data_IF_197669998683
#
_entry.id   IF_197669998683
#
_cell.length_a   1.000
_cell.length_b   1.000
_cell.length_c   1.000
_cell.angle_alpha   90.00
_cell.angle_beta   90.00
_cell.angle_gamma   90.00
#
_symmetry.space_group_name_H-M   'P 1'
#
loop_
_entity.id
_entity.type
_entity.pdbx_description
1 polymer ?
#
# COMPACT_ATOMS: atom_id res chain seq x y z
N UNK A 1 20.40 -19.69 8.48
CA UNK A 1 20.14 -18.17 8.48
C UNK A 1 19.27 -17.02 7.42
N UNK A 2 18.25 -17.59 8.23
CA UNK A 2 17.32 -16.81 7.04
C UNK A 2 17.37 -14.99 6.94
N UNK A 3 17.39 -14.97 5.57
CA UNK A 3 17.60 -13.48 5.47
C UNK A 3 16.46 -12.44 6.01
N UNK A 4 17.57 -11.30 6.79
CA UNK A 4 16.71 -10.28 6.78
C UNK A 4 15.72 -9.55 5.84
N UNK A 5 15.51 -10.11 4.25
CA UNK A 5 15.15 -9.51 3.41
C UNK A 5 13.48 -9.58 2.80
N UNK A 6 12.89 -10.15 3.71
CA UNK A 6 11.51 -10.55 3.70
C UNK A 6 10.46 -8.79 3.76
N UNK A 7 9.69 -8.39 2.96
CA UNK A 7 9.23 -6.89 2.78
C UNK A 7 9.11 -6.34 4.17
N UNK A 8 7.88 -7.74 4.73
CA UNK A 8 7.04 -7.29 6.21
C UNK A 8 8.49 -6.89 7.44
N UNK A 9 9.50 -7.64 7.39
CA UNK A 9 10.54 -7.07 8.22
C UNK A 9 11.07 -5.76 8.25
N UNK A 10 11.26 -5.54 6.76
CA UNK A 10 11.42 -4.15 6.40
C UNK A 10 10.71 -3.46 6.93
N UNK A 11 9.80 -3.47 6.26
CA UNK A 11 8.31 -2.31 7.61
C UNK A 11 8.24 -2.28 8.56
N UNK A 12 8.52 -3.41 9.63
CA UNK A 12 8.62 -3.86 11.00
C UNK A 12 9.69 -2.35 11.30
N UNK A 13 10.89 -2.56 10.71
CA UNK A 13 12.13 -1.93 11.40
C UNK A 13 11.21 -0.49 10.97
N UNK A 14 11.01 -0.13 9.85
CA UNK A 14 10.80 1.16 9.40
C UNK A 14 9.48 2.07 9.85
N UNK A 15 8.74 1.50 10.84
CA UNK A 15 7.62 1.40 11.44
C UNK A 15 8.58 2.18 12.55
N UNK A 16 9.31 1.33 13.20
CA UNK A 16 9.93 2.31 14.36
C UNK A 16 10.28 3.56 14.42
N UNK A 17 10.61 3.48 12.97
CA UNK A 17 11.44 4.99 12.20
C UNK A 17 10.69 6.46 13.09
N UNK A 18 11.59 7.90 13.28
CA UNK A 18 11.42 8.51 13.71
C UNK A 18 10.37 9.77 12.82
N UNK A 19 10.53 8.91 11.62
CA UNK A 19 9.81 9.71 10.09
C UNK A 19 8.16 9.40 10.23
N UNK A 20 7.83 7.83 11.03
CA UNK A 20 6.42 7.59 10.89
C UNK A 20 5.95 8.48 12.58
N UNK A 21 6.56 8.51 13.44
CA UNK A 21 6.10 8.42 14.42
C UNK A 21 5.96 9.87 15.33
N UNK A 22 4.71 10.07 14.11
CA UNK A 22 4.61 11.67 13.92
C UNK A 22 2.75 11.50 13.70
N UNK A 23 1.82 12.16 13.72
CA UNK A 23 0.04 12.34 13.42
C UNK A 23 0.15 12.21 11.72
N UNK A 24 -0.09 11.32 11.22
CA UNK A 24 -0.03 11.45 9.67
C UNK A 24 -1.27 10.74 8.73
N UNK A 25 -1.93 11.15 8.05
CA UNK A 25 -2.66 10.55 7.08
C UNK A 25 -2.46 9.13 7.09
N UNK A 26 -3.30 8.30 7.30
CA UNK A 26 -3.26 6.83 7.13
C UNK A 26 -2.14 6.36 5.97
N UNK A 27 -2.48 6.97 4.25
CA UNK A 27 -2.05 6.80 3.17
C UNK A 27 0.07 7.10 3.34
N UNK A 28 0.13 8.34 4.02
CA UNK A 28 1.34 8.60 4.02
C UNK A 28 1.90 7.88 5.14
N UNK A 29 1.38 7.52 6.04
CA UNK A 29 2.22 6.50 7.03
C UNK A 29 2.40 5.15 6.34
N UNK A 30 1.26 4.53 5.27
CA UNK A 30 1.32 3.58 4.49
C UNK A 30 2.55 3.55 3.70
N UNK A 31 2.51 4.85 3.09
CA UNK A 31 3.92 4.83 1.89
C UNK A 31 5.17 5.05 2.72
N UNK A 32 5.25 5.91 3.83
CA UNK A 32 6.91 6.17 4.51
C UNK A 32 7.21 4.86 5.01
N UNK A 33 6.07 3.83 4.99
CA UNK A 33 6.20 2.29 5.27
C UNK A 33 6.82 1.47 4.09
N UNK A 34 6.82 1.57 2.73
CA UNK A 34 7.14 1.24 1.23
C UNK A 34 8.17 1.64 0.73
N UNK A 35 9.43 1.98 1.13
CA UNK A 35 10.14 2.28 0.19
C UNK A 35 10.11 1.86 -0.97
N UNK A 36 9.70 0.62 -1.26
CA UNK A 36 9.66 -0.12 -2.98
C UNK A 36 8.50 0.66 -4.01
N UNK A 37 8.37 1.97 -3.84
CA UNK A 37 6.93 2.21 -4.17
C UNK A 37 7.48 4.38 -4.40
N UNK A 38 7.82 4.25 -5.28
CA UNK A 38 7.92 6.40 -5.87
C UNK A 38 6.83 6.71 -6.27
N UNK A 39 6.34 7.63 -5.66
CA UNK A 39 4.98 8.36 -7.09
C UNK A 39 4.83 9.82 -6.84
N UNK A 40 4.50 10.25 -7.50
CA UNK A 40 4.41 11.66 -7.79
C UNK A 40 2.92 12.22 -7.20
N UNK A 41 2.04 11.46 -6.70
CA UNK A 41 1.07 11.87 -6.24
C UNK A 41 1.33 12.05 -4.55
N UNK A 42 1.03 13.21 -3.93
CA UNK A 42 1.02 13.88 -2.35
C UNK A 42 0.80 12.74 -1.66
N UNK A 43 -0.39 12.22 -1.77
CA UNK A 43 -0.93 11.27 -0.67
C UNK A 43 -1.29 10.03 -1.18
N UNK A 44 -0.25 9.10 -2.10
CA UNK A 44 -0.06 7.96 -2.35
C UNK A 44 -1.22 6.94 -1.54
N UNK A 45 -2.11 6.63 -2.52
CA UNK A 45 -3.20 5.66 -2.38
C UNK A 45 -2.76 4.15 -1.73
N UNK A 46 -3.94 3.64 -1.09
CA UNK A 46 -3.28 2.36 -0.43
C UNK A 46 -3.24 1.68 -1.75
N UNK A 47 -2.94 0.44 -1.74
CA UNK A 47 -2.85 -0.32 -2.53
C UNK A 47 -4.17 -1.60 -3.01
N UNK A 48 -4.68 -1.22 -3.87
CA UNK A 48 -5.89 -2.28 -4.24
C UNK A 48 -6.86 -1.62 -4.56
N UNK A 49 -6.81 -0.30 -5.13
CA UNK A 49 -7.81 1.21 -5.55
C UNK A 49 -7.99 0.24 -7.11
N UNK A 50 -9.63 0.38 -6.88
CA UNK A 50 -10.13 -0.10 -8.38
C UNK A 50 -9.78 1.22 -9.49
N UNK A 51 -8.72 0.44 -10.27
CA UNK A 51 -8.50 0.89 -11.47
C UNK A 51 -9.49 0.92 -12.63
N UNK A 52 -9.91 2.35 -13.37
CA UNK A 52 -10.61 2.07 -14.85
C UNK A 52 -9.61 2.03 -15.64
N UNK A 53 -9.89 1.90 -16.68
CA UNK A 53 -9.32 1.70 -17.98
C UNK A 53 -9.42 3.01 -18.64
N UNK A 54 -8.07 3.75 -19.45
CA UNK A 54 -8.03 5.22 -19.95
C UNK A 54 -8.12 4.66 -21.02
N UNK A 55 -8.58 3.72 -22.16
CA UNK A 55 -8.18 3.46 -23.80
C UNK A 55 -7.05 4.62 -24.79
N UNK A 56 -7.61 5.81 -24.47
CA UNK A 56 -6.89 6.73 -25.41
C UNK A 56 -5.70 7.60 -25.11
N UNK A 57 -5.49 7.79 -23.09
CA UNK A 57 -4.56 7.81 -22.83
C UNK A 57 -2.99 7.32 -22.97
N UNK A 58 -3.93 5.58 -22.48
CA UNK A 58 -2.62 4.60 -22.59
C UNK A 58 -2.84 4.47 -23.95
N UNK A 59 -2.99 4.46 -24.98
CA UNK A 59 -3.08 4.40 -26.17
C UNK A 59 -1.52 5.34 -26.74
N UNK A 60 -2.33 6.76 -26.28
CA UNK A 60 -0.76 7.75 -26.27
C UNK A 60 0.61 7.62 -26.05
N UNK A 61 0.42 7.49 -24.49
CA UNK A 61 1.83 6.51 -23.29
C UNK A 61 2.27 5.49 -24.38
N UNK A 62 1.34 4.64 -25.12
CA UNK A 62 2.00 3.73 -25.70
C UNK A 62 2.95 4.41 -26.81
N UNK A 63 2.96 5.26 -27.27
CA UNK A 63 4.01 5.42 -28.63
C UNK A 63 5.41 6.07 -28.12
N UNK A 64 5.45 6.18 -26.40
CA UNK A 64 6.60 7.00 -26.23
C UNK A 64 7.17 5.27 -25.16
N UNK A 65 6.46 4.30 -25.73
CA UNK A 65 7.00 3.29 -24.83
C UNK A 65 8.33 3.02 -24.96
N UNK A 66 9.17 3.45 -26.07
CA UNK A 66 10.70 3.39 -26.25
C UNK A 66 11.24 4.54 -25.11
N UNK A 67 10.71 5.69 -25.79
CA UNK A 67 11.46 7.01 -24.42
C UNK A 67 11.59 6.31 -23.02
N UNK A 68 10.56 5.73 -22.72
CA UNK A 68 10.04 5.71 -21.47
C UNK A 68 11.41 4.26 -20.68
N UNK A 69 11.10 3.30 -21.50
CA UNK A 69 12.33 2.16 -21.71
C UNK A 69 13.70 2.65 -21.42
N UNK A 70 14.17 3.43 -22.71
CA UNK A 70 15.97 4.28 -22.74
C UNK A 70 15.76 4.91 -21.46
N UNK A 71 14.30 6.21 -21.40
CA UNK A 71 14.88 6.47 -19.44
C UNK A 71 15.53 5.65 -18.66
N UNK A 72 14.26 4.48 -18.22
CA UNK A 72 14.94 3.30 -17.21
C UNK A 72 16.18 2.71 -17.28
N UNK A 73 16.82 2.55 -18.88
CA UNK A 73 17.98 2.35 -19.31
C UNK A 73 19.02 3.12 -18.78
N UNK A 74 19.06 4.34 -19.13
CA UNK A 74 19.70 5.43 -18.94
C UNK A 74 19.82 5.53 -16.75
N UNK A 75 19.02 4.95 -15.91
CA UNK A 75 19.26 4.93 -15.02
C UNK A 75 19.35 3.34 -14.60
N UNK A 76 20.09 2.59 -15.20
CA UNK A 76 20.79 1.79 -14.96
C UNK A 76 19.86 0.30 -14.63
N UNK A 77 18.61 -0.03 -15.69
CA UNK A 77 17.86 -0.71 -15.56
C UNK A 77 18.44 -1.62 -16.78
N UNK A 78 18.13 -2.95 -16.85
CA UNK A 78 18.59 -3.99 -18.36
C UNK A 78 18.09 -3.68 -19.10
N UNK A 79 18.59 -3.51 -20.18
CA UNK A 79 18.89 -2.67 -21.67
C UNK A 79 17.85 -4.13 -22.05
N UNK A 80 17.50 -5.24 -22.05
CA UNK A 80 16.49 -5.84 -22.73
C UNK A 80 15.38 -5.25 -22.26
N UNK A 81 14.95 -4.39 -21.32
CA UNK A 81 13.58 -4.36 -20.95
C UNK A 81 13.04 -5.21 -19.81
N UNK A 82 13.72 -6.53 -19.40
CA UNK A 82 13.50 -7.81 -18.37
C UNK A 82 13.38 -6.64 -17.33
N UNK A 83 11.89 -6.80 -16.57
CA UNK A 83 11.67 -6.70 -15.38
C UNK A 83 10.96 -5.85 -15.25
N UNK A 84 11.06 -4.43 -16.57
CA UNK A 84 9.49 -3.64 -16.34
C UNK A 84 9.01 -4.09 -17.17
N UNK A 85 7.94 -3.93 -16.04
CA UNK A 85 6.76 -3.74 -16.24
C UNK A 85 5.35 -2.65 -16.65
N UNK A 86 5.51 -2.01 -17.79
CA UNK A 86 4.69 -1.26 -17.90
C UNK A 86 3.11 -1.60 -17.79
N UNK A 87 2.08 -1.13 -16.66
CA UNK A 87 1.32 -1.33 -16.33
C UNK A 87 0.77 0.00 -16.41
N UNK A 88 -0.46 0.31 -17.66
CA UNK A 88 -1.21 1.37 -17.97
C UNK A 88 -2.71 1.24 -17.05
N UNK A 89 -2.51 2.16 -16.34
CA UNK A 89 -4.40 2.26 -14.54
C UNK A 89 -4.33 3.55 -14.56
N UNK A 90 -5.68 4.22 -15.24
CA UNK A 90 -6.16 5.49 -14.70
C UNK A 90 -7.48 5.50 -14.94
N UNK A 91 -8.32 5.60 -13.59
CA UNK A 91 -9.08 6.81 -13.25
C UNK A 91 -9.35 6.06 -11.57
N UNK A 92 -8.70 6.73 -10.91
CA UNK A 92 -8.51 6.22 -9.46
C UNK A 92 -9.67 7.39 -8.95
N UNK A 93 -10.26 7.30 -7.80
CA UNK A 93 -11.10 8.24 -6.86
C UNK A 93 -11.58 7.50 -5.72
N UNK A 94 -10.41 8.60 -4.78
CA UNK A 94 -10.34 8.36 -3.30
C UNK A 94 -9.75 9.28 -2.58
N UNK A 95 -10.04 9.61 -1.41
CA UNK A 95 -11.84 9.38 -0.63
C UNK A 95 -12.74 10.06 -1.65
N UNK A 96 -13.58 10.00 -1.53
CA UNK A 96 -15.06 10.12 -1.98
C UNK A 96 -15.15 11.73 -2.09
N UNK A 97 -14.60 12.61 -3.48
CA UNK A 97 -14.79 13.83 -3.65
C UNK A 97 -13.82 14.39 -4.05
N UNK A 98 -12.61 13.55 -3.93
CA UNK A 98 -11.36 13.84 -4.94
C UNK A 98 -11.63 13.89 -6.26
N UNK A 99 -11.04 15.04 -6.76
CA UNK A 99 -10.50 15.04 -8.36
C UNK A 99 -9.68 13.77 -9.32
N UNK A 100 -10.48 12.31 -10.11
CA UNK A 100 -9.31 11.91 -10.45
C UNK A 100 -8.62 12.21 -11.01
N UNK A 101 -7.62 11.52 -10.77
CA UNK A 101 -6.12 11.89 -10.96
C UNK A 101 -6.13 10.60 -12.20
N UNK A 102 -5.04 11.32 -13.38
CA UNK A 102 -4.57 10.28 -14.56
C UNK A 102 -2.93 9.86 -14.13
N UNK A 103 -2.39 8.47 -13.71
CA UNK A 103 -1.34 7.93 -13.13
C UNK A 103 -0.73 6.80 -14.44
N UNK A 104 0.46 6.68 -14.56
CA UNK A 104 1.55 5.85 -15.42
C UNK A 104 1.90 5.17 -14.51
N UNK A 105 1.42 3.96 -14.00
CA UNK A 105 1.78 2.61 -13.00
C UNK A 105 2.61 2.27 -13.46
N UNK A 106 3.98 1.66 -12.96
CA UNK A 106 5.21 0.96 -13.33
C UNK A 106 5.41 0.25 -12.45
N UNK A 107 5.37 -1.15 -12.92
CA UNK A 107 5.79 -2.10 -12.00
C UNK A 107 7.40 -3.00 -12.90
N UNK A 108 7.76 -2.96 -11.29
CA UNK A 108 9.85 -3.56 -11.36
C UNK A 108 9.60 -5.01 -11.64
N UNK A 109 9.60 -6.04 -11.69
CA UNK A 109 9.90 -7.47 -11.60
C UNK A 109 11.47 -7.86 -11.29
N UNK A 110 11.59 -8.62 -10.13
CA UNK A 110 13.40 -9.00 -10.55
C UNK A 110 14.50 -8.30 -10.46
N UNK A 111 14.27 -6.91 -10.10
CA UNK A 111 15.24 -5.89 -10.32
C UNK A 111 16.57 -6.12 -9.70
N UNK A 112 17.58 -6.66 -10.20
CA UNK A 112 18.99 -7.00 -9.42
C UNK A 112 19.45 -6.00 -8.20
N UNK A 113 18.74 -4.96 -8.15
CA UNK A 113 19.47 -3.78 -7.59
C UNK A 113 18.52 -3.66 -6.23
N UNK A 114 18.70 -4.06 -5.07
CA UNK A 114 18.21 -4.08 -3.56
C UNK A 114 17.75 -2.90 -3.11
N UNK A 115 18.23 -2.02 -3.28
CA UNK A 115 18.43 -0.50 -2.86
C UNK A 115 18.10 0.35 -3.62
N UNK A 116 17.71 0.75 -4.84
CA UNK A 116 17.59 1.40 -6.04
C UNK A 116 16.56 2.51 -5.33
N UNK A 117 16.91 3.68 -5.61
CA UNK A 117 16.14 5.04 -5.43
C UNK A 117 14.81 4.70 -6.58
N UNK A 118 13.96 4.26 -6.36
CA UNK A 118 12.59 4.55 -7.40
C UNK A 118 12.62 6.20 -7.94
N UNK A 119 12.77 6.85 -7.00
CA UNK A 119 12.72 8.68 -7.32
C UNK A 119 12.60 9.12 -8.66
N UNK A 120 14.37 9.52 -9.01
CA UNK A 120 14.80 9.47 -9.91
C UNK A 120 14.50 9.01 -11.31
N UNK A 121 14.33 7.98 -11.39
CA UNK A 121 13.47 7.45 -12.45
C UNK A 121 11.85 7.76 -13.12
N UNK A 122 11.32 8.23 -11.80
CA UNK A 122 10.09 8.59 -11.28
C UNK A 122 9.76 9.66 -12.05
N UNK A 123 11.26 10.81 -11.53
CA UNK A 123 11.14 12.02 -12.08
C UNK A 123 11.45 12.43 -13.35
N UNK A 124 12.62 11.51 -13.68
CA UNK A 124 13.09 11.36 -15.23
C UNK A 124 11.95 11.11 -16.08
N UNK A 125 11.01 10.03 -16.14
CA UNK A 125 9.80 9.49 -16.66
C UNK A 125 8.70 10.83 -16.51
N UNK A 126 8.54 11.47 -15.42
CA UNK A 126 8.04 12.80 -15.52
C UNK A 126 8.40 13.83 -16.46
N UNK A 127 9.56 14.10 -16.17
CA UNK A 127 10.40 15.08 -17.16
C UNK A 127 9.78 14.77 -18.56
N UNK A 128 9.65 13.53 -18.94
CA UNK A 128 9.41 12.82 -20.13
C UNK A 128 7.86 13.20 -20.74
N UNK A 129 7.50 12.54 -19.71
CA UNK A 129 5.76 12.96 -20.07
C UNK A 129 5.51 14.72 -20.03
N UNK A 130 6.17 15.50 -19.25
CA UNK A 130 6.02 16.83 -19.45
C UNK A 130 6.39 17.44 -20.56
N UNK A 131 7.25 16.85 -21.57
CA UNK A 131 8.16 17.35 -22.95
C UNK A 131 7.06 16.98 -23.61
N UNK A 132 5.99 16.01 -23.51
CA UNK A 132 5.35 15.46 -24.07
C UNK A 132 3.70 15.72 -24.43
N UNK A 133 3.85 16.73 -23.59
CA UNK A 133 2.42 17.66 -23.11
C UNK A 133 1.54 16.73 -22.40
N UNK A 134 2.09 15.85 -21.13
CA UNK A 134 1.48 15.10 -20.69
C UNK A 134 1.17 15.75 -19.27
N UNK A 135 1.46 16.82 -19.00
CA UNK A 135 1.53 17.25 -17.67
C UNK A 135 0.55 16.54 -16.58
N UNK A 136 -0.67 16.09 -16.88
CA UNK A 136 -1.29 15.95 -16.38
C UNK A 136 -1.53 14.25 -15.85
N UNK A 137 -0.30 13.82 -16.10
CA UNK A 137 -0.05 12.28 -16.03
C UNK A 137 0.88 12.03 -14.86
N UNK A 138 0.08 11.77 -13.60
CA UNK A 138 1.47 11.23 -12.48
C UNK A 138 2.20 9.73 -13.08
N UNK A 139 3.26 9.85 -11.97
CA UNK A 139 4.24 8.61 -12.31
C UNK A 139 3.60 8.07 -10.89
N UNK A 140 3.92 6.43 -10.57
CA UNK A 140 3.64 5.91 -9.71
C UNK A 140 4.72 4.39 -9.96
N UNK A 141 5.72 4.17 -9.86
CA UNK A 141 6.97 3.35 -9.62
C UNK A 141 6.92 2.20 -9.13
N UNK A 142 6.77 1.04 -8.45
CA UNK A 142 7.09 -0.02 -7.92
C UNK A 142 7.61 -0.98 -8.45
N UNK A 143 8.49 -1.82 -6.74
CA UNK A 143 9.09 -2.77 -7.21
C UNK A 143 8.13 -4.15 -6.91
N UNK A 144 7.37 -4.75 -7.64
CA UNK A 144 6.46 -6.11 -7.63
C UNK A 144 6.54 -7.26 -6.56
N UNK A 145 8.03 -7.44 -6.46
CA UNK A 145 8.55 -8.38 -5.38
C UNK A 145 9.11 -7.66 -4.07
N UNK A 146 9.23 -6.43 -3.95
CA UNK A 146 9.39 -6.20 -3.03
C UNK A 146 8.43 -5.50 -2.52
N UNK A 147 7.67 -4.87 -2.75
CA UNK A 147 6.68 -3.73 -2.36
C UNK A 147 5.52 -4.45 -1.43
N UNK A 148 4.86 -3.79 -0.21
CA UNK A 148 4.01 -4.55 0.84
C UNK A 148 2.49 -4.47 0.30
N UNK A 149 2.47 -5.17 -0.54
CA UNK A 149 0.85 -5.44 -1.11
C UNK A 149 0.43 -6.75 -0.52
N UNK A 150 -0.16 -6.79 0.87
CA UNK A 150 -0.83 -7.48 1.89
C UNK A 150 -2.01 -7.94 1.03
N UNK A 151 -2.61 -9.23 0.62
CA UNK A 151 -3.59 -10.04 0.73
C UNK A 151 -3.83 -10.43 2.27
N UNK A 152 -5.54 -10.17 2.63
CA UNK A 152 -6.09 -10.76 4.17
C UNK A 152 -6.45 -12.34 3.69
N UNK A 153 -6.16 -13.43 4.04
CA UNK A 153 -6.46 -14.95 4.30
C UNK A 153 -6.88 -15.05 5.77
N UNK A 154 -8.31 -16.06 5.51
CA UNK A 154 -8.47 -16.33 6.65
C UNK A 154 -7.84 -16.90 7.57
N UNK A 155 -8.34 -16.75 8.81
CA UNK A 155 -7.39 -17.81 9.99
C UNK A 155 -8.08 -18.76 10.98
N UNK A 156 -7.76 -20.25 10.92
CA UNK A 156 -8.35 -21.00 11.83
C UNK A 156 -8.76 -20.52 12.97
N UNK A 157 -9.81 -20.92 13.29
CA UNK A 157 -10.25 -20.83 15.12
C UNK A 157 -9.25 -21.44 16.19
N UNK A 158 -8.78 -22.55 15.80
CA UNK A 158 -7.58 -23.33 16.31
C UNK A 158 -6.56 -22.69 16.33
N UNK A 159 -5.74 -22.09 15.65
CA UNK A 159 -4.51 -21.26 15.81
C UNK A 159 -4.33 -20.26 17.12
N UNK A 160 -2.63 -21.09 17.43
CA UNK A 160 -2.98 -19.94 18.81
C UNK A 160 -2.65 -18.44 18.28
N UNK A 161 -2.66 -18.01 17.90
CA UNK A 161 -2.89 -16.46 17.21
C UNK A 161 -4.16 -15.75 17.44
N UNK A 162 -4.86 -16.84 17.23
CA UNK A 162 -6.45 -16.62 17.30
C UNK A 162 -7.32 -16.92 18.57
N UNK A 163 -6.69 -18.12 19.23
CA UNK A 163 -6.51 -17.97 20.55
C UNK A 163 -6.50 -16.70 21.46
N UNK A 164 -5.38 -16.72 20.88
CA UNK A 164 -4.71 -15.31 21.71
C UNK A 164 -5.25 -13.97 21.83
N UNK A 165 -5.59 -13.16 20.14
CA UNK A 165 -6.61 -12.91 20.00
C UNK A 165 -7.55 -12.25 20.77
N UNK A 166 -8.94 -13.76 20.76
CA UNK A 166 -9.81 -13.89 21.82
C UNK A 166 -9.68 -13.43 22.83
N UNK A 167 -8.68 -13.44 23.95
CA UNK A 167 -8.33 -12.71 24.96
C UNK A 167 -8.11 -11.49 24.94
N UNK A 168 -7.27 -10.75 24.16
CA UNK A 168 -7.33 -9.97 24.54
C UNK A 168 -7.89 -8.67 23.45
N UNK A 169 -9.11 -9.16 22.76
CA UNK A 169 -9.92 -8.91 21.58
C UNK A 169 -10.67 -7.60 22.50
N UNK A 170 -10.98 -7.94 23.39
CA UNK A 170 -11.61 -6.85 24.12
C UNK A 170 -10.99 -5.54 25.00
N UNK A 171 -9.65 -5.77 25.30
CA UNK A 171 -9.20 -4.61 26.10
C UNK A 171 -8.38 -3.60 24.01
N UNK A 172 -8.30 -4.44 23.20
CA UNK A 172 -7.72 -4.13 21.76
C UNK A 172 -8.96 -3.19 21.61
N UNK A 173 -10.32 -3.30 21.79
CA UNK A 173 -11.18 -2.32 21.44
C UNK A 173 -11.80 -1.67 22.36
N UNK A 174 -11.62 -1.90 23.94
CA UNK A 174 -11.60 -0.65 24.69
C UNK A 174 -10.33 0.40 24.51
N UNK A 175 -9.07 -0.29 24.38
CA UNK A 175 -7.76 0.82 23.89
C UNK A 175 -8.75 1.85 22.44
N UNK A 176 -9.24 1.20 21.17
CA UNK A 176 -9.48 2.01 20.46
C UNK A 176 -10.92 2.54 20.99
N UNK A 177 -12.03 2.54 21.56
CA UNK A 177 -13.00 3.61 21.89
C UNK A 177 -12.83 4.51 22.53
N UNK A 178 -11.68 4.62 24.07
CA UNK A 178 -11.19 5.27 24.38
C UNK A 178 -10.56 6.61 24.08
N UNK A 179 -10.07 6.41 22.20
CA UNK A 179 -9.40 7.65 21.84
C UNK A 179 -10.26 8.29 21.18
N UNK A 180 -10.97 9.35 21.60
CA UNK A 180 -11.76 10.31 20.87
C UNK A 180 -11.57 10.68 19.58
N UNK A 181 -10.73 10.97 19.23
CA UNK A 181 -10.07 11.32 17.93
C UNK A 181 -9.39 10.66 16.96
N UNK A 182 -9.35 9.11 17.11
CA UNK A 182 -9.34 8.02 16.30
C UNK A 182 -10.60 7.05 15.35
N UNK A 183 -10.88 7.48 14.70
CA UNK A 183 -11.73 7.43 13.65
C UNK A 183 -11.65 5.83 13.08
N UNK A 184 -11.94 4.99 13.63
CA UNK A 184 -11.62 3.42 13.32
C UNK A 184 -13.46 2.45 13.07
N UNK A 185 -13.11 1.74 12.12
CA UNK A 185 -14.38 0.56 11.70
C UNK A 185 -14.39 -0.64 12.28
N UNK A 186 -13.36 -1.21 12.10
CA UNK A 186 -12.92 -2.58 12.78
C UNK A 186 -12.32 -2.83 13.25
N UNK A 187 -12.09 -3.90 13.86
CA UNK A 187 -10.62 -4.52 14.16
C UNK A 187 -10.43 -6.20 13.91
N UNK A 188 -9.92 -7.19 13.00
CA UNK A 188 -10.17 -8.70 13.08
C UNK A 188 -8.56 -8.75 12.94
N UNK A 189 -8.45 -10.47 13.38
CA UNK A 189 -7.13 -11.54 13.05
C UNK A 189 -7.56 -11.65 11.90
N UNK A 190 -6.06 -11.62 10.65
CA UNK A 190 -6.23 -12.00 9.70
C UNK A 190 -4.80 -13.00 9.57
N UNK A 191 -4.72 -13.95 8.40
CA UNK A 191 -3.28 -14.16 7.92
C UNK A 191 -2.47 -13.27 6.61
N UNK A 192 -2.17 -12.67 7.25
CA UNK A 192 -1.39 -11.55 5.96
C UNK A 192 -0.44 -11.64 5.09
N UNK A 193 -0.51 -11.20 4.20
CA UNK A 193 0.67 -11.37 3.29
C UNK A 193 0.49 -11.75 1.81
N UNK A 194 1.69 -11.79 0.73
CA UNK A 194 1.56 -11.83 -0.90
C UNK A 194 0.99 -13.06 -1.29
N UNK A 195 0.84 -14.20 -0.62
CA UNK A 195 0.62 -15.49 -0.65
C UNK A 195 0.23 -16.09 0.57
N UNK A 196 -0.78 -16.79 0.65
CA UNK A 196 -1.26 -17.99 2.09
C UNK A 196 -0.13 -18.01 2.77
N UNK A 197 0.90 -18.78 2.08
CA UNK A 197 2.18 -19.53 2.32
C UNK A 197 3.03 -18.27 2.89
N UNK A 198 3.00 -17.37 2.45
CA UNK A 198 4.18 -16.39 2.86
C UNK A 198 3.18 -15.38 3.92
N UNK A 199 1.81 -15.88 4.52
CA UNK A 199 1.14 -15.22 5.75
C UNK A 199 1.10 -15.43 6.80
N UNK A 200 1.62 -14.44 7.84
CA UNK A 200 1.31 -14.13 9.10
C UNK A 200 0.30 -13.66 10.24
N UNK A 201 0.32 -14.07 10.92
CA UNK A 201 -1.24 -13.68 11.72
C UNK A 201 -1.22 -12.47 12.02
N UNK A 202 -1.60 -11.41 11.52
CA UNK A 202 -1.99 -9.66 11.92
C UNK A 202 -3.34 -9.20 12.26
N UNK A 203 -3.51 -8.36 13.10
CA UNK A 203 -4.36 -7.69 13.84
C UNK A 203 -4.94 -6.34 12.55
N UNK A 204 -5.72 -6.31 11.73
CA UNK A 204 -5.72 -5.40 11.26
C UNK A 204 -7.01 -4.54 11.55
N UNK A 205 -6.24 -3.27 11.78
CA UNK A 205 -7.79 -2.04 12.11
C UNK A 205 -7.81 -2.01 10.95
N UNK A 206 -8.90 -1.38 10.65
CA UNK A 206 -9.92 -0.96 9.57
C UNK A 206 -10.48 0.67 9.70
N UNK A 207 -9.78 2.01 8.82
CA UNK A 207 -10.06 3.27 9.36
C UNK A 207 -10.61 4.00 8.25
N UNK A 208 -10.97 4.87 8.71
CA UNK A 208 -11.77 5.79 7.15
C UNK A 208 -10.32 6.37 6.18
N UNK A 209 -10.21 6.47 4.90
CA UNK A 209 -9.47 7.28 4.06
C UNK A 209 -8.79 8.29 4.89
N UNK A 210 -7.96 8.97 4.98
CA UNK A 210 -7.51 10.16 4.93
C UNK A 210 -7.42 10.48 6.65
N UNK A 211 -7.91 9.30 7.30
CA UNK A 211 -7.50 9.19 9.25
C UNK A 211 -6.13 9.95 9.23
N UNK A 212 -5.96 11.01 10.05
CA UNK A 212 -4.70 10.90 10.58
C UNK A 212 -5.04 10.76 12.25
N UNK A 213 -3.82 10.09 12.33
CA UNK A 213 -3.52 9.53 13.72
C UNK A 213 -1.72 9.32 13.89
N UNK A 214 -1.29 9.36 14.88
CA UNK A 214 -0.04 8.56 15.61
C UNK A 214 -0.09 6.94 15.10
N UNK A 215 -0.09 6.62 14.49
CA UNK A 215 -0.47 5.07 13.55
C UNK A 215 1.04 4.24 14.39
N UNK A 216 1.67 4.59 14.35
CA UNK A 216 3.26 3.95 15.23
C UNK A 216 3.10 4.00 16.26
N UNK A 217 2.50 5.20 17.33
CA UNK A 217 2.38 4.95 18.95
C UNK A 217 1.12 4.18 19.20
N UNK A 218 0.37 3.97 18.26
CA UNK A 218 -1.34 3.24 18.29
C UNK A 218 -0.56 1.89 18.28
N UNK A 219 0.32 1.56 17.02
CA UNK A 219 0.40 0.07 16.87
C UNK A 219 1.82 -0.52 18.46
N UNK A 220 2.10 0.63 18.94
CA UNK A 220 3.12 -0.07 20.07
C UNK A 220 1.97 -0.21 21.59
N UNK A 221 0.91 0.57 21.49
CA UNK A 221 -0.49 0.47 22.50
C UNK A 221 -0.85 -1.11 22.39
N UNK A 222 -1.15 -1.16 20.96
CA UNK A 222 -1.83 -2.57 20.99
C UNK A 222 -0.88 -3.91 21.28
N UNK A 223 0.18 -3.61 20.36
CA UNK A 223 1.25 -4.77 20.72
C UNK A 223 1.98 -4.92 22.45
N UNK A 224 1.52 -3.48 23.53
CA UNK A 224 2.12 -4.22 24.41
C UNK A 224 0.73 -4.95 24.89
N UNK A 225 -0.62 -4.81 25.00
CA UNK A 225 -1.52 -5.92 25.01
C UNK A 225 -1.36 -7.12 24.88
N UNK A 226 -0.25 -7.63 24.00
CA UNK A 226 0.29 -8.95 23.27
C UNK A 226 1.53 -9.20 23.73
N UNK A 227 2.14 -8.47 24.84
CA UNK A 227 3.64 -9.14 25.37
C UNK A 227 3.50 -10.22 26.22
N UNK A 228 2.36 -10.91 26.67
CA UNK A 228 2.50 -12.04 27.47
C UNK A 228 2.94 -13.40 26.59
N UNK A 229 2.60 -13.35 25.37
CA UNK A 229 2.30 -14.59 24.00
C UNK A 229 3.46 -15.06 23.54
N UNK A 230 4.23 -15.78 23.40
CA UNK A 230 5.28 -16.64 22.39
C UNK A 230 4.26 -16.40 21.45
N UNK A 231 3.37 -16.08 20.59
CA UNK A 231 2.63 -16.16 19.59
C UNK A 231 3.53 -14.61 18.84
N UNK A 232 3.71 -14.60 17.72
CA UNK A 232 4.18 -13.09 16.65
C UNK A 232 3.13 -13.13 16.20
N UNK A 233 2.54 -12.20 16.45
CA UNK A 233 1.30 -11.42 15.56
C UNK A 233 1.19 -10.56 15.41
N UNK A 234 1.22 -9.42 14.45
CA UNK A 234 1.40 -7.96 13.77
C UNK A 234 0.35 -7.36 13.83
N UNK A 235 0.69 -6.19 13.15
CA UNK A 235 -0.78 -5.15 13.34
C UNK A 235 -0.54 -4.40 12.07
N UNK A 236 -1.65 -3.87 11.63
CA UNK A 236 -1.86 -3.47 10.37
C UNK A 236 -2.64 -2.36 10.32
N UNK A 237 -2.65 -1.05 9.59
CA UNK A 237 -3.69 -0.22 9.54
C UNK A 237 -4.14 -0.04 8.06
N UNK A 238 -5.43 -0.33 7.74
CA UNK A 238 -5.82 -0.39 6.39
C UNK A 238 -6.60 0.74 6.17
N UNK A 239 -6.72 1.67 5.47
CA UNK A 239 -8.00 2.82 5.12
C UNK A 239 -9.06 1.57 4.36
N UNK A 240 -10.36 1.87 4.44
CA UNK A 240 -11.25 1.14 4.16
C UNK A 240 -11.81 1.13 2.82
N UNK A 241 -11.65 0.85 1.58
CA UNK A 241 -12.21 0.98 0.39
C UNK A 241 -13.68 0.82 0.45
N UNK A 242 -14.10 1.85 0.56
CA UNK A 242 -15.48 1.64 0.47
C UNK A 242 -16.02 1.43 -1.10
N UNK A 243 -16.93 0.51 -1.06
CA UNK A 243 -17.14 -0.01 -2.05
C UNK A 243 -18.95 0.37 -2.08
N UNK A 244 -19.55 1.63 -2.72
CA UNK A 244 -20.52 2.16 -2.57
C UNK A 244 -21.39 0.63 -3.25
N UNK A 245 -21.95 -0.30 -2.59
CA UNK A 245 -22.94 -1.22 -3.41
C UNK A 245 -23.92 -0.28 -3.98
N UNK A 246 -23.74 -0.75 -5.66
CA UNK A 246 -24.76 0.06 -6.50
C UNK A 246 -26.42 -0.45 -5.53
N UNK A 247 -27.03 0.62 -5.33
CA UNK A 247 -28.16 0.65 -5.09
C UNK A 247 -29.33 -0.11 -6.35
N UNK A 248 -29.66 -1.11 -6.47
CA UNK A 248 -30.33 -1.48 -7.23
C UNK A 248 -31.59 -0.33 -7.22
N UNK A 249 -31.37 0.28 -8.47
CA UNK A 249 -33.14 0.74 -8.66
C UNK A 249 -33.95 -0.10 -8.70
N UNK A 250 -35.27 -0.42 -8.03
CA UNK A 250 -36.21 -0.99 -7.68
C UNK A 250 -36.69 -0.45 -9.84
N UNK A 251 -36.58 -0.96 -10.42
CA UNK A 251 -37.76 -1.04 -11.59
C UNK A 251 -39.11 -1.53 -10.99
N UNK A 252 -39.69 -0.74 -10.38
CA UNK A 252 -40.92 -1.05 -10.56
C UNK A 252 -41.70 -1.22 -11.91
N UNK A 253 -43.12 -2.59 -11.93
CA UNK A 253 -42.79 -2.75 -12.96
C UNK A 253 -44.45 -1.39 -13.62
#
# INVERSE_FOLDING_TARGET
MTSCSAPRYRRRQRRQSREVNEKLPIETYLYRCDPYRSSTVQDPWPYGIKVLAHPAIQALILTYKGDIRDTFIEHGFPADGSGVKLNFAVRRVYPSGQRPSTILSIGIEQDPVQDRDLSEVRDAVCDLLKRRKLKFVHVDIYDCDRRFFPKRFAISSDHPASIKYREVKGDIVRLLRNKVDLPWHSVCLYQVGRSLSKAVPCIVVTVPPEATYNWASLRLQILRLLRSSDVDIDIEFFPEVIIKEKSTESVVP
#
